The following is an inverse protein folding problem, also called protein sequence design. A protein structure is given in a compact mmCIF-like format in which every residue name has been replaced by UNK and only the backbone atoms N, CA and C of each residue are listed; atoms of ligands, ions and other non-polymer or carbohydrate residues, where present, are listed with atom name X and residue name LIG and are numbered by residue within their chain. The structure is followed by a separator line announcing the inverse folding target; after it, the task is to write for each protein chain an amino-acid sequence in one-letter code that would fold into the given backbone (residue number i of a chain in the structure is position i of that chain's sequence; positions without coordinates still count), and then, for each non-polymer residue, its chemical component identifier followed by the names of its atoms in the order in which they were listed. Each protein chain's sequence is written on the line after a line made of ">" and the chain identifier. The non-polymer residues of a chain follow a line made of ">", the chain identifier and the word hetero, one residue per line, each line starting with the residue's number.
data_IF_745468619266
#
_entry.id   IF_745468619266
#
_cell.length_a   1.000
_cell.length_b   1.000
_cell.length_c   1.000
_cell.angle_alpha   90.00
_cell.angle_beta   90.00
_cell.angle_gamma   90.00
#
_symmetry.space_group_name_H-M   'P 1'
#
loop_
_entity.id
_entity.type
_entity.pdbx_description
1 polymer ?
#
# COMPACT_ATOMS: atom_id res chain seq x y z
N UNK A 1 -13.92 12.16 -19.11
CA UNK A 1 -12.94 11.47 -19.41
C UNK A 1 -12.07 12.29 -18.36
N UNK A 2 -11.72 13.58 -18.42
CA UNK A 2 -11.20 13.98 -17.03
C UNK A 2 -10.49 13.10 -16.28
N UNK A 3 -11.61 12.88 -15.16
CA UNK A 3 -11.92 11.85 -14.07
C UNK A 3 -11.08 10.78 -14.30
N UNK A 4 -11.26 9.95 -15.66
CA UNK A 4 -10.36 8.93 -15.88
C UNK A 4 -8.49 9.37 -15.52
N UNK A 5 -8.41 10.19 -16.41
CA UNK A 5 -7.17 10.51 -16.51
C UNK A 5 -6.76 11.24 -14.46
N UNK A 6 -7.73 12.02 -14.29
CA UNK A 6 -6.94 12.55 -12.74
C UNK A 6 -7.03 11.03 -11.80
N UNK A 7 -7.56 9.73 -11.88
CA UNK A 7 -7.94 8.60 -11.62
C UNK A 7 -6.17 8.09 -11.94
N UNK A 8 -6.46 7.97 -12.86
CA UNK A 8 -4.91 6.68 -12.91
C UNK A 8 -3.41 7.61 -12.65
N UNK A 9 -3.50 9.01 -13.09
CA UNK A 9 -2.33 9.95 -11.99
C UNK A 9 -2.34 9.22 -10.92
N UNK A 10 -3.16 9.48 -9.96
CA UNK A 10 -3.46 9.09 -8.41
C UNK A 10 -2.88 7.76 -8.41
N UNK A 11 -4.08 6.76 -9.17
CA UNK A 11 -3.22 5.47 -9.15
C UNK A 11 -1.83 5.58 -9.33
N UNK A 12 -1.08 6.00 -9.93
CA UNK A 12 0.35 6.05 -9.94
C UNK A 12 0.87 6.55 -8.87
N UNK A 13 0.41 7.84 -8.72
CA UNK A 13 0.64 8.08 -7.03
C UNK A 13 0.97 7.38 -6.06
N UNK A 14 -0.02 6.03 -5.99
CA UNK A 14 -0.44 5.09 -4.82
C UNK A 14 0.57 4.07 -5.08
N UNK A 15 0.92 3.76 -6.44
CA UNK A 15 1.56 2.62 -6.61
C UNK A 15 3.26 2.91 -6.36
N UNK A 16 3.55 4.09 -6.45
CA UNK A 16 4.93 4.57 -6.38
C UNK A 16 4.82 4.49 -4.66
N UNK A 17 3.86 5.27 -3.73
CA UNK A 17 3.94 5.32 -2.49
C UNK A 17 3.92 3.40 -1.47
N UNK A 18 3.48 2.72 -2.10
CA UNK A 18 3.51 1.37 -1.89
C UNK A 18 4.93 1.04 -2.00
N UNK A 19 5.66 1.32 -3.60
CA UNK A 19 6.94 1.07 -3.46
C UNK A 19 8.34 1.14 -3.31
N UNK A 20 7.96 2.71 -2.04
CA UNK A 20 8.40 3.82 -1.23
C UNK A 20 8.60 2.93 0.37
N UNK A 21 7.15 2.40 0.23
CA UNK A 21 6.45 1.97 1.92
C UNK A 21 7.60 0.69 1.59
N UNK A 22 7.64 -0.51 1.16
CA UNK A 22 8.40 -1.61 1.16
C UNK A 22 9.73 -1.35 0.96
N UNK A 23 10.42 -0.47 0.15
CA UNK A 23 11.74 0.01 0.90
C UNK A 23 12.09 0.19 2.30
N UNK A 24 11.07 1.01 2.52
CA UNK A 24 11.21 1.22 4.06
C UNK A 24 11.61 -0.09 5.03
N UNK A 25 10.68 -1.22 4.61
CA UNK A 25 10.13 -2.15 5.00
C UNK A 25 11.28 -3.23 4.94
N UNK A 26 12.02 -3.35 3.74
CA UNK A 26 12.96 -4.07 3.30
C UNK A 26 14.47 -3.59 4.16
N UNK A 27 14.34 -2.39 4.91
CA UNK A 27 15.53 -1.91 4.95
C UNK A 27 16.16 -3.04 5.64
N UNK A 28 17.88 -2.96 5.81
CA UNK A 28 18.85 -3.83 6.50
C UNK A 28 18.44 -3.87 8.33
N UNK A 29 18.55 -2.47 8.57
CA UNK A 29 18.12 -2.26 9.96
C UNK A 29 16.77 -3.39 10.74
N UNK A 30 15.67 -3.59 10.05
CA UNK A 30 14.90 -4.36 10.37
C UNK A 30 15.09 -5.45 10.37
N UNK A 31 15.61 -6.01 9.64
CA UNK A 31 15.83 -7.72 9.85
C UNK A 31 17.04 -7.66 10.87
N UNK A 32 17.55 -7.17 11.33
CA UNK A 32 18.88 -7.18 12.33
C UNK A 32 18.37 -7.36 13.64
N UNK A 33 16.95 -6.72 13.97
CA UNK A 33 16.17 -6.89 15.01
C UNK A 33 15.94 -8.29 15.21
N UNK A 34 15.37 -9.09 14.19
CA UNK A 34 15.19 -10.88 14.36
C UNK A 34 16.63 -11.21 14.81
N UNK A 35 17.63 -10.40 14.19
CA UNK A 35 19.09 -11.47 14.76
C UNK A 35 19.72 -11.00 16.50
N UNK A 36 18.67 -9.73 16.62
CA UNK A 36 18.96 -9.67 17.91
C UNK A 36 18.86 -9.53 19.10
N UNK A 37 17.66 -10.44 18.97
CA UNK A 37 16.87 -11.47 19.95
C UNK A 37 17.76 -12.43 20.81
N UNK A 38 18.77 -12.82 20.18
CA UNK A 38 19.81 -13.56 20.61
C UNK A 38 20.66 -12.73 21.46
N UNK A 39 20.92 -11.90 21.10
CA UNK A 39 21.89 -10.82 21.49
C UNK A 39 21.74 -10.96 22.80
N UNK A 40 20.36 -9.82 23.40
CA UNK A 40 19.73 -9.64 24.79
C UNK A 40 20.42 -11.29 25.70
N UNK A 41 20.18 -12.38 24.88
CA UNK A 41 20.39 -13.77 25.54
C UNK A 41 21.84 -14.05 26.43
N UNK A 42 22.87 -14.06 24.92
CA UNK A 42 24.44 -13.82 25.21
C UNK A 42 24.73 -12.97 25.98
N UNK A 43 24.17 -11.15 25.98
CA UNK A 43 24.69 -10.26 26.63
C UNK A 43 24.79 -10.93 28.36
N UNK A 44 23.08 -11.57 28.72
CA UNK A 44 23.01 -12.14 29.82
C UNK A 44 23.82 -13.48 30.29
N UNK A 45 24.19 -14.21 29.42
CA UNK A 45 25.22 -15.00 30.01
C UNK A 45 26.39 -14.87 29.79
N UNK A 46 27.05 -13.40 29.26
CA UNK A 46 28.10 -13.00 29.67
C UNK A 46 28.05 -11.92 30.34
N UNK A 47 27.28 -11.85 31.31
CA UNK A 47 27.46 -10.96 32.95
C UNK A 47 27.61 -11.74 33.74
N UNK A 48 26.69 -12.96 33.45
CA UNK A 48 27.12 -13.56 34.55
C UNK A 48 27.84 -14.13 34.44
N UNK A 49 28.46 -14.98 33.19
CA UNK A 49 29.65 -15.25 33.15
C UNK A 49 31.31 -14.69 33.64
N UNK A 50 30.90 -13.14 33.58
CA UNK A 50 31.73 -12.29 34.22
C UNK A 50 31.90 -12.19 35.64
N UNK A 51 30.62 -12.26 36.53
CA UNK A 51 30.39 -12.35 38.01
C UNK A 51 30.91 -13.33 38.29
N UNK A 52 30.73 -14.44 37.76
CA UNK A 52 31.19 -15.68 37.86
C UNK A 52 33.00 -15.28 38.47
N UNK A 53 33.65 -15.16 37.20
CA UNK A 53 35.17 -15.06 37.07
C UNK A 53 35.37 -14.07 38.25
N UNK A 54 34.62 -12.62 38.32
CA UNK A 54 35.53 -11.89 39.45
C UNK A 54 35.18 -12.70 40.86
N UNK A 55 34.32 -13.32 41.30
CA UNK A 55 34.12 -14.53 42.53
C UNK A 55 35.34 -15.65 42.41
N UNK A 56 35.84 -16.18 41.27
CA UNK A 56 36.69 -17.13 41.18
C UNK A 56 38.29 -16.44 41.16
N UNK A 57 38.38 -15.18 40.78
CA UNK A 57 39.65 -14.29 40.91
C UNK A 57 39.84 -13.94 42.35
N UNK A 58 38.79 -13.15 43.47
CA UNK A 58 38.60 -13.19 44.79
C UNK A 58 38.98 -14.39 45.36
N UNK A 59 38.52 -15.23 45.46
CA UNK A 59 38.57 -16.97 46.07
C UNK A 59 40.13 -16.81 45.70
N UNK A 60 40.82 -16.84 44.32
CA UNK A 60 42.27 -17.11 44.44
C UNK A 60 43.11 -16.42 44.67
N UNK A 61 43.50 -15.06 45.14
CA UNK A 61 43.69 -14.79 45.34
C UNK A 61 44.95 -14.31 44.45
N UNK A 62 44.60 -13.74 42.90
CA UNK A 62 45.56 -13.08 42.21
C UNK A 62 45.73 -11.47 42.42
N UNK A 63 47.20 -11.29 41.51
CA UNK A 63 47.24 -9.88 41.72
C UNK A 63 46.59 -9.03 41.19
N UNK A 64 45.97 -7.46 41.95
CA UNK A 64 44.62 -6.96 41.84
C UNK A 64 45.00 -6.11 40.79
N UNK A 65 46.31 -5.67 40.18
CA UNK A 65 46.58 -5.43 38.97
C UNK A 65 46.00 -6.18 37.44
N UNK A 66 45.75 -7.52 37.37
CA UNK A 66 45.04 -8.52 36.19
C UNK A 66 43.61 -8.33 36.78
N UNK A 67 43.32 -8.29 38.00
CA UNK A 67 41.72 -8.04 37.94
C UNK A 67 41.27 -6.35 37.33
N UNK A 68 41.89 -5.46 37.55
CA UNK A 68 41.78 -4.12 37.28
C UNK A 68 41.32 -4.09 36.15
N UNK A 69 42.48 -4.25 34.97
CA UNK A 69 42.95 -4.75 33.70
C UNK A 69 41.93 -5.85 32.86
N UNK A 70 41.35 -6.33 33.59
CA UNK A 70 40.58 -7.17 33.00
C UNK A 70 38.54 -6.87 33.58
N UNK A 71 38.95 -6.00 34.38
CA UNK A 71 37.65 -5.43 34.75
C UNK A 71 37.31 -4.37 33.40
N UNK A 72 38.31 -3.42 33.46
CA UNK A 72 38.42 -2.28 32.49
C UNK A 72 38.45 -2.88 31.51
N UNK A 73 38.37 -3.81 30.61
CA UNK A 73 38.15 -4.28 28.94
C UNK A 73 36.49 -4.66 29.06
N UNK A 74 36.04 -5.34 30.27
CA UNK A 74 34.79 -6.11 30.41
C UNK A 74 33.90 -5.04 30.25
N UNK A 75 34.13 -3.56 31.04
CA UNK A 75 32.89 -2.64 31.17
C UNK A 75 33.38 -1.65 29.81
N UNK A 76 34.48 -1.64 29.19
CA UNK A 76 35.03 -1.20 28.28
C UNK A 76 33.89 -1.76 26.75
N UNK A 77 34.44 -2.78 26.68
CA UNK A 77 33.12 -3.95 25.62
C UNK A 77 31.22 -3.67 26.33
N UNK A 78 31.42 -4.01 27.49
CA UNK A 78 30.15 -3.35 27.26
C UNK A 78 29.42 -2.24 27.43
N UNK A 79 29.86 -1.44 27.65
CA UNK A 79 29.86 0.07 27.23
C UNK A 79 29.57 0.42 25.27
N UNK A 80 30.53 0.03 24.59
CA UNK A 80 30.05 -0.07 23.21
C UNK A 80 29.08 -0.78 22.85
N UNK A 81 28.72 -2.34 23.60
CA UNK A 81 27.68 -2.90 23.00
C UNK A 81 26.52 -2.35 23.62
N UNK A 82 26.37 -2.15 24.62
CA UNK A 82 24.95 -1.00 25.10
C UNK A 82 25.06 0.73 24.21
N UNK A 83 25.87 1.38 23.92
CA UNK A 83 26.16 1.95 23.28
C UNK A 83 24.87 1.82 21.67
N UNK A 84 26.05 0.37 21.26
CA UNK A 84 25.57 0.54 19.71
C UNK A 84 23.53 -0.02 20.01
N UNK A 85 23.61 -0.68 20.96
CA UNK A 85 22.29 -1.14 21.32
C UNK A 85 20.89 0.04 20.90
N UNK A 86 21.52 1.01 22.10
CA UNK A 86 20.37 2.11 22.27
C UNK A 86 20.47 2.95 20.51
N UNK A 87 21.61 3.19 19.93
CA UNK A 87 22.07 3.72 18.94
C UNK A 87 20.71 3.06 17.81
N UNK A 88 21.06 1.52 17.58
CA UNK A 88 20.18 1.01 16.54
C UNK A 88 18.68 1.35 17.35
N UNK A 89 18.38 1.32 18.47
CA UNK A 89 16.94 1.71 18.66
C UNK A 89 16.22 3.00 18.72
N UNK A 90 16.88 3.58 18.68
CA UNK A 90 16.65 5.08 18.27
C UNK A 90 16.81 5.28 16.86
N UNK A 91 17.77 4.99 16.25
CA UNK A 91 17.86 4.88 14.35
C UNK A 91 16.21 3.83 14.15
N UNK A 92 16.20 2.80 14.62
CA UNK A 92 14.68 1.81 14.57
C UNK A 92 13.06 3.20 14.57
N UNK A 93 13.54 3.46 15.59
CA UNK A 93 12.27 4.18 15.80
C UNK A 93 11.99 5.12 14.92
N UNK A 94 13.21 5.79 14.69
CA UNK A 94 12.77 6.60 13.11
C UNK A 94 12.76 6.36 12.45
N UNK A 95 12.89 5.24 11.51
CA UNK A 95 12.71 4.41 10.76
C UNK A 95 11.10 3.70 10.73
N UNK A 96 10.80 3.33 11.89
CA UNK A 96 9.10 3.20 12.38
C UNK A 96 8.41 4.41 12.57
N UNK A 97 8.51 5.55 12.76
CA UNK A 97 8.14 7.01 12.51
C UNK A 97 7.40 7.06 11.02
N UNK A 98 8.83 7.01 10.06
CA UNK A 98 8.72 7.41 8.42
C UNK A 98 7.85 6.38 8.06
N UNK A 99 7.71 4.90 8.01
CA UNK A 99 7.10 4.16 7.89
C UNK A 99 5.62 4.56 8.15
N UNK A 100 5.82 5.01 9.37
CA UNK A 100 4.19 4.94 9.39
C UNK A 100 3.40 6.02 8.59
N UNK A 101 3.95 7.33 8.50
CA UNK A 101 3.71 8.40 8.09
C UNK A 101 3.39 8.28 6.53
N UNK A 102 4.87 7.35 5.76
CA UNK A 102 4.53 6.70 4.12
C UNK A 102 3.12 6.07 3.90
N UNK A 103 3.12 5.44 5.00
CA UNK A 103 1.72 4.59 5.41
C UNK A 103 0.05 5.60 5.03
N UNK A 104 0.63 6.44 6.15
CA UNK A 104 -0.73 7.06 6.23
C UNK A 104 -0.96 8.43 5.17
N UNK A 105 -0.07 8.74 4.62
CA UNK A 105 -0.33 9.39 3.05
C UNK A 105 -0.33 8.31 2.02
N UNK A 106 -0.24 7.37 2.24
CA UNK A 106 -0.40 6.50 0.81
C UNK A 106 -1.86 6.16 1.11
N UNK A 107 -2.30 5.82 2.65
CA UNK A 107 -3.78 5.48 2.32
C UNK A 107 -4.64 6.80 2.57
N UNK A 108 -4.49 8.10 2.14
CA UNK A 108 -4.90 8.48 2.12
C UNK A 108 -5.14 9.01 0.32
N UNK A 109 -3.88 8.92 -0.40
CA UNK A 109 -4.12 8.77 -1.73
C UNK A 109 -4.83 7.61 -2.03
N UNK A 110 -4.83 6.30 -1.26
CA UNK A 110 -5.82 5.06 -2.15
C UNK A 110 -7.57 5.82 -1.80
N UNK A 111 -7.57 6.41 -0.60
CA UNK A 111 -9.15 7.05 -0.19
C UNK A 111 -9.39 7.91 -1.24
N UNK A 112 -8.51 8.64 -1.82
CA UNK A 112 -8.60 10.14 -2.89
C UNK A 112 -8.86 8.97 -4.61
N UNK A 113 -8.17 7.81 -4.61
CA UNK A 113 -8.61 6.87 -5.55
C UNK A 113 -9.77 6.11 -5.95
N UNK A 114 -10.28 5.77 -4.42
CA UNK A 114 -11.53 5.11 -4.47
C UNK A 114 -12.91 6.58 -4.25
N UNK A 115 -12.71 7.76 -4.03
CA UNK A 115 -13.75 8.50 -4.50
C UNK A 115 -13.56 9.01 -6.05
N UNK A 116 -12.33 9.12 -6.61
CA UNK A 116 -12.49 8.61 -8.39
C UNK A 116 -12.89 7.93 -8.73
N UNK A 117 -12.70 7.12 -8.42
CA UNK A 117 -13.37 5.37 -8.86
C UNK A 117 -14.79 5.16 -9.20
N UNK A 118 -15.33 5.48 -8.02
CA UNK A 118 -17.09 6.00 -7.66
C UNK A 118 -17.09 7.54 -9.02
N UNK A 119 -16.81 8.42 -8.74
CA UNK A 119 -16.81 9.58 -9.79
C UNK A 119 -17.02 9.05 -10.91
N UNK A 120 -16.22 8.11 -11.11
CA UNK A 120 -15.72 7.54 -12.87
C UNK A 120 -17.07 6.60 -13.42
N UNK A 121 -17.39 5.84 -12.48
CA UNK A 121 -18.79 4.53 -12.51
C UNK A 121 -19.90 5.54 -12.40
N UNK A 122 -20.11 6.66 -12.31
CA UNK A 122 -21.28 7.18 -12.43
C UNK A 122 -21.23 8.05 -13.67
N UNK A 123 -20.12 8.50 -14.04
CA UNK A 123 -19.97 9.64 -15.25
C UNK A 123 -19.97 8.32 -16.56
N UNK A 124 -19.24 7.08 -16.05
CA UNK A 124 -19.55 6.21 -17.07
C UNK A 124 -21.25 5.43 -17.31
N UNK A 125 -21.85 5.53 -16.38
CA UNK A 125 -23.16 4.99 -16.49
C UNK A 125 -23.82 6.22 -16.74
N UNK A 126 -23.78 7.21 -16.89
CA UNK A 126 -24.89 8.14 -17.32
C UNK A 126 -24.28 8.18 -18.79
N UNK A 127 -23.32 8.43 -18.94
CA UNK A 127 -22.81 8.42 -20.62
C UNK A 127 -24.22 7.07 -21.13
N UNK A 128 -23.66 5.82 -20.96
CA UNK A 128 -24.30 4.88 -21.64
C UNK A 128 -25.66 5.29 -21.21
N UNK A 129 -26.68 5.53 -20.65
CA UNK A 129 -28.14 5.62 -20.21
C UNK A 129 -28.67 6.54 -21.47
N UNK A 130 -27.60 8.07 -20.94
CA UNK A 130 -28.35 9.25 -21.54
C UNK A 130 -27.84 8.66 -23.37
N UNK A 131 -26.96 8.29 -24.26
CA UNK A 131 -26.62 7.81 -25.46
C UNK A 131 -27.76 6.64 -25.72
N UNK A 132 -28.55 5.72 -24.88
CA UNK A 132 -28.88 4.67 -24.77
C UNK A 132 -30.21 5.16 -25.27
N UNK A 133 -30.92 6.28 -23.97
CA UNK A 133 -32.12 6.99 -24.15
C UNK A 133 -32.48 7.90 -25.19
N UNK A 134 -31.17 8.35 -25.76
CA UNK A 134 -31.60 9.42 -26.69
C UNK A 134 -32.67 10.42 -26.27
N UNK A 135 -33.61 10.15 -27.46
CA UNK A 135 -34.69 11.06 -27.61
C UNK A 135 -36.05 10.53 -26.69
N UNK A 136 -35.92 9.65 -25.88
CA UNK A 136 -36.62 9.56 -24.70
C UNK A 136 -36.29 9.46 -23.19
N UNK A 137 -35.01 10.38 -23.34
CA UNK A 137 -34.41 10.99 -22.44
C UNK A 137 -35.19 11.99 -21.88
N UNK A 138 -35.74 12.32 -20.24
CA UNK A 138 -36.33 12.68 -19.68
C UNK A 138 -35.88 14.67 -19.72
N UNK A 139 -36.05 15.48 -20.04
CA UNK A 139 -35.94 16.43 -19.62
C UNK A 139 -35.37 16.91 -17.55
N UNK A 140 -34.51 17.18 -17.62
CA UNK A 140 -33.67 17.75 -16.28
C UNK A 140 -34.37 18.92 -15.85
N UNK A 141 -35.40 19.40 -16.02
CA UNK A 141 -36.30 20.35 -15.71
C UNK A 141 -37.40 19.57 -14.89
N UNK A 142 -37.55 18.64 -15.02
CA UNK A 142 -38.59 17.52 -14.44
C UNK A 142 -37.63 16.86 -13.82
N UNK A 143 -36.56 17.16 -12.44
CA UNK A 143 -35.66 16.36 -11.39
C UNK A 143 -36.35 14.96 -11.03
N UNK A 144 -37.79 15.39 -10.50
CA UNK A 144 -37.92 13.84 -10.05
C UNK A 144 -38.29 12.46 -11.18
N UNK A 145 -38.59 12.84 -12.05
CA UNK A 145 -39.30 11.60 -13.57
C UNK A 145 -37.37 11.72 -14.18
N UNK A 146 -36.71 12.84 -13.84
CA UNK A 146 -35.07 12.64 -14.82
C UNK A 146 -34.57 11.70 -13.56
N UNK A 147 -34.63 11.99 -12.05
CA UNK A 147 -33.93 10.96 -11.64
C UNK A 147 -34.15 9.58 -11.22
N UNK A 148 -35.50 9.13 -11.59
CA UNK A 148 -36.46 8.02 -11.46
C UNK A 148 -35.92 7.28 -12.06
N UNK A 149 -35.89 7.80 -13.89
CA UNK A 149 -35.51 7.11 -14.68
C UNK A 149 -33.56 6.85 -15.17
N UNK A 150 -32.95 7.85 -14.49
CA UNK A 150 -32.11 7.25 -14.18
C UNK A 150 -31.69 6.15 -13.28
N UNK A 151 -31.99 6.23 -12.02
CA UNK A 151 -32.14 5.49 -11.34
C UNK A 151 -32.75 3.69 -12.00
N UNK A 152 -33.82 4.08 -12.31
CA UNK A 152 -34.07 2.15 -13.01
C UNK A 152 -33.02 1.93 -14.32
N UNK A 153 -32.35 2.82 -15.32
CA UNK A 153 -31.96 2.53 -16.10
C UNK A 153 -30.64 2.00 -15.66
N UNK A 154 -29.83 2.65 -14.58
CA UNK A 154 -29.08 2.23 -13.70
C UNK A 154 -29.10 1.10 -13.21
N UNK A 155 -30.22 0.32 -12.75
CA UNK A 155 -30.39 -0.87 -12.50
C UNK A 155 -30.46 -2.15 -14.01
N UNK A 156 -30.96 -1.45 -14.70
CA UNK A 156 -31.08 -2.58 -15.94
C UNK A 156 -29.80 -2.14 -16.69
N UNK A 157 -28.77 -1.65 -16.40
CA UNK A 157 -27.44 -1.44 -16.55
C UNK A 157 -26.76 -2.73 -15.97
N UNK A 158 -26.87 -2.08 -14.47
CA UNK A 158 -26.17 -3.24 -13.49
C UNK A 158 -26.46 -4.62 -13.83
N UNK A 159 -27.70 -5.01 -13.82
CA UNK A 159 -28.23 -6.33 -14.01
C UNK A 159 -27.66 -6.96 -15.31
N UNK A 160 -27.75 -6.24 -16.50
CA UNK A 160 -26.92 -6.70 -18.14
C UNK A 160 -25.79 -6.91 -17.95
N UNK A 161 -25.03 -5.39 -16.72
CA UNK A 161 -23.41 -6.20 -17.13
C UNK A 161 -22.93 -7.67 -16.09
N UNK A 162 -23.75 -7.40 -14.95
CA UNK A 162 -23.49 -8.55 -14.21
C UNK A 162 -23.60 -9.71 -14.50
N UNK A 163 -24.83 -9.79 -15.70
CA UNK A 163 -24.83 -11.11 -16.65
C UNK A 163 -23.90 -11.41 -17.72
N UNK A 164 -23.39 -9.93 -18.14
CA UNK A 164 -22.60 -10.35 -18.86
C UNK A 164 -20.96 -11.21 -18.00
N UNK A 165 -20.11 -10.38 -17.11
CA UNK A 165 -19.09 -10.74 -16.09
C UNK A 165 -19.55 -11.95 -15.74
N UNK A 166 -20.48 -12.06 -14.92
CA UNK A 166 -21.16 -13.31 -14.50
C UNK A 166 -20.66 -13.48 -12.81
N UNK A 167 -20.30 -12.06 -12.21
CA UNK A 167 -19.71 -11.80 -10.94
C UNK A 167 -20.35 -10.36 -10.53
N UNK A 168 -19.79 -9.95 -9.03
CA UNK A 168 -20.26 -8.72 -8.79
C UNK A 168 -19.35 -7.76 -9.06
N UNK A 169 -20.18 -6.86 -9.37
CA UNK A 169 -19.33 -5.27 -10.00
C UNK A 169 -18.47 -4.83 -9.52
N UNK A 170 -17.18 -4.70 -10.20
CA UNK A 170 -16.29 -3.89 -9.45
C UNK A 170 -16.16 -2.16 -10.04
N UNK A 171 -15.49 -1.30 -10.02
CA UNK A 171 -15.40 -0.26 -10.54
C UNK A 171 -14.59 -0.11 -12.05
N UNK A 172 -13.74 -1.49 -11.70
CA UNK A 172 -13.12 -1.40 -13.43
C UNK A 172 -14.02 -2.12 -14.48
N UNK A 173 -15.25 -2.81 -14.22
CA UNK A 173 -15.93 -3.55 -14.50
C UNK A 173 -16.69 -2.56 -15.43
N UNK A 174 -17.08 -1.19 -15.27
CA UNK A 174 -17.87 -0.09 -16.01
C UNK A 174 -17.56 0.25 -17.43
N UNK A 175 -15.34 0.48 -16.79
CA UNK A 175 -14.22 0.59 -17.71
C UNK A 175 -14.69 -0.19 -18.67
N UNK A 176 -14.82 -1.39 -18.67
CA UNK A 176 -14.78 -2.64 -19.58
C UNK A 176 -15.78 -2.36 -20.27
N UNK A 177 -17.19 -2.40 -19.82
CA UNK A 177 -17.90 -2.71 -20.14
C UNK A 177 -18.28 -1.32 -21.01
N UNK A 178 -17.84 -0.02 -21.02
CA UNK A 178 -17.75 0.74 -21.85
C UNK A 178 -17.17 1.19 -23.04
N UNK A 179 -15.71 0.10 -23.04
CA UNK A 179 -14.96 -0.28 -24.08
C UNK A 179 -15.65 -1.00 -24.91
N UNK A 180 -16.32 -2.17 -24.19
CA UNK A 180 -17.07 -3.23 -25.23
C UNK A 180 -18.20 -2.47 -25.70
N UNK A 181 -19.10 -1.61 -25.32
CA UNK A 181 -20.32 -0.86 -25.78
C UNK A 181 -19.95 -0.23 -27.02
N UNK A 182 -18.56 0.95 -26.64
CA UNK A 182 -17.82 1.43 -28.09
C UNK A 182 -17.78 0.52 -29.24
N UNK A 183 -17.26 -0.85 -29.10
CA UNK A 183 -16.76 -1.66 -30.09
C UNK A 183 -15.47 -1.69 -29.75
N UNK A 184 -14.45 -1.52 -28.79
CA UNK A 184 -12.93 -1.06 -28.57
C UNK A 184 -12.78 -2.21 -28.08
N UNK A 185 -13.73 -3.31 -27.76
CA UNK A 185 -12.93 -4.18 -26.94
C UNK A 185 -13.86 -5.61 -27.01
N UNK A 186 -14.01 -6.86 -27.54
CA UNK A 186 -14.81 -8.02 -27.13
C UNK A 186 -14.54 -8.69 -25.85
N UNK A 187 -15.72 -9.21 -25.63
CA UNK A 187 -16.26 -10.10 -24.43
C UNK A 187 -14.86 -10.95 -24.51
N UNK A 188 -14.18 -11.48 -24.76
CA UNK A 188 -13.58 -12.45 -25.36
C UNK A 188 -12.05 -12.20 -24.82
N UNK A 189 -11.42 -10.82 -25.35
CA UNK A 189 -10.70 -10.43 -25.11
C UNK A 189 -10.02 -9.74 -23.61
N UNK A 190 -11.03 -9.97 -22.70
CA UNK A 190 -11.71 -9.40 -21.53
C UNK A 190 -11.19 -10.96 -20.38
N UNK A 191 -11.60 -11.87 -21.40
CA UNK A 191 -10.87 -13.34 -20.50
C UNK A 191 -10.04 -13.41 -20.76
N UNK A 192 -9.08 -12.96 -21.60
CA UNK A 192 -7.83 -12.86 -22.20
C UNK A 192 -6.89 -12.19 -21.46
N UNK A 193 -6.59 -12.11 -19.69
CA UNK A 193 -5.48 -11.97 -18.68
C UNK A 193 -4.82 -10.73 -19.21
N UNK A 194 -4.65 -10.08 -19.90
CA UNK A 194 -4.16 -8.39 -20.00
C UNK A 194 -5.03 -7.79 -18.42
N UNK A 195 -3.89 -7.37 -17.76
CA UNK A 195 -4.09 -6.62 -16.61
C UNK A 195 -4.53 -5.43 -16.73
N UNK A 196 -6.02 -4.91 -15.84
CA UNK A 196 -7.13 -3.86 -15.95
C UNK A 196 -5.64 -2.98 -16.06
N UNK A 197 -4.92 -2.27 -15.69
CA UNK A 197 -3.57 -1.18 -16.09
C UNK A 197 -3.59 -1.22 -17.26
N UNK A 198 -3.26 -2.22 -18.18
CA UNK A 198 -2.73 -2.15 -19.62
C UNK A 198 -4.25 -1.51 -20.18
N UNK A 199 -5.41 -2.24 -19.90
CA UNK A 199 -6.38 -1.61 -20.90
C UNK A 199 -6.24 0.02 -20.85
N UNK A 200 -6.69 0.41 -19.23
CA UNK A 200 -6.41 1.45 -18.83
C UNK A 200 -5.76 2.98 -19.69
N UNK A 201 -4.46 1.98 -19.58
CA UNK A 201 -3.08 3.09 -20.30
C UNK A 201 -3.63 3.21 -22.12
N UNK A 202 -4.18 2.34 -22.58
CA UNK A 202 -4.60 2.19 -23.94
C UNK A 202 -5.58 3.23 -23.99
N UNK A 203 -6.63 3.35 -23.37
CA UNK A 203 -7.78 4.33 -23.05
C UNK A 203 -7.12 5.47 -22.86
N UNK A 204 -6.19 5.67 -22.00
CA UNK A 204 -5.44 7.23 -21.69
C UNK A 204 -4.70 7.50 -23.14
N UNK A 205 -3.86 6.89 -23.93
CA UNK A 205 -2.70 7.00 -25.09
C UNK A 205 -4.18 7.37 -26.32
N UNK A 206 -5.04 7.20 -26.24
CA UNK A 206 -6.11 7.44 -26.91
C UNK A 206 -6.81 8.67 -26.74
N UNK A 207 -7.18 8.95 -25.57
CA UNK A 207 -7.69 10.71 -25.22
C UNK A 207 -6.94 11.57 -25.56
N UNK A 208 -4.90 11.33 -25.01
CA UNK A 208 -4.00 12.35 -25.89
C UNK A 208 -4.24 12.72 -27.19
N UNK A 209 -4.80 12.10 -28.09
CA UNK A 209 -5.39 12.05 -29.40
C UNK A 209 -6.60 12.56 -29.91
N UNK A 210 -7.26 12.25 -29.32
CA UNK A 210 -8.64 12.97 -29.24
C UNK A 210 -9.27 14.86 -29.10
#
# INVERSE_FOLDING_TARGET
>A
METLTKRNKKYEEYIQGLKDIHAIYSHPLNNYQKRFKNLYWFLRVGIVSFVAYLFAVIVADLEVSKIIAGAAVCVAIIGVIVGFIIYNKKSQKKLQEEYTERVDENNLILEEVQVLDEALKEEIILKIITEEAGPDLPSKDNKEVYDAFIEKKTNELNLRMKKQFGRDLVSSDYVTYLLIWNGELTVDDYTYRKSHYEYLKILEERNKNL
#
